data_IF_741545027508
#
_entry.id   IF_741545027508
#
_cell.length_a   1.000
_cell.length_b   1.000
_cell.length_c   1.000
_cell.angle_alpha   90.00
_cell.angle_beta   90.00
_cell.angle_gamma   90.00
#
_symmetry.space_group_name_H-M   'P 1'
#
loop_
_entity.id
_entity.type
_entity.pdbx_description
1 polymer ?
#
# COMPACT_ATOMS: atom_id res chain seq x y z
N UNK A 1 -26.31 2.74 -5.80
CA UNK A 1 -26.78 3.26 -7.14
C UNK A 1 -25.78 4.63 -6.83
N UNK A 2 -24.72 4.81 -7.71
CA UNK A 2 -23.92 6.15 -7.88
C UNK A 2 -24.12 6.98 -8.18
N UNK A 3 -24.70 8.42 -7.70
CA UNK A 3 -25.15 9.35 -8.14
C UNK A 3 -24.63 10.13 -9.36
N UNK A 4 -25.06 10.75 -10.06
CA UNK A 4 -24.28 11.19 -11.37
C UNK A 4 -24.04 12.67 -11.10
N UNK A 5 -24.55 12.89 -10.31
CA UNK A 5 -23.85 14.45 -9.95
C UNK A 5 -22.76 14.48 -8.63
N UNK A 6 -22.05 13.58 -8.47
CA UNK A 6 -20.99 13.29 -7.80
C UNK A 6 -19.99 12.93 -9.26
N UNK A 7 -19.89 12.36 -9.94
CA UNK A 7 -19.03 11.91 -11.31
C UNK A 7 -19.24 12.80 -11.85
N UNK A 8 -20.27 13.78 -12.41
CA UNK A 8 -19.92 15.15 -12.62
C UNK A 8 -19.95 15.88 -12.20
N UNK A 9 -19.09 16.05 -10.90
CA UNK A 9 -18.49 17.21 -10.10
C UNK A 9 -16.84 16.94 -10.06
N UNK A 10 -16.68 15.29 -10.15
CA UNK A 10 -14.94 14.86 -10.19
C UNK A 10 -14.71 15.08 -11.78
N UNK A 11 -15.10 15.40 -12.43
CA UNK A 11 -14.73 15.53 -13.96
C UNK A 11 -14.96 16.74 -13.97
N UNK A 12 -15.78 17.50 -13.88
CA UNK A 12 -15.58 19.10 -13.92
C UNK A 12 -14.45 19.90 -12.57
N UNK A 13 -14.17 18.79 -11.94
CA UNK A 13 -12.59 19.41 -11.26
C UNK A 13 -11.70 19.71 -11.95
N UNK A 14 -11.45 18.37 -12.61
CA UNK A 14 -10.18 17.98 -13.66
C UNK A 14 -10.18 18.89 -14.37
N UNK A 15 -11.31 19.43 -15.50
CA UNK A 15 -11.28 20.59 -16.17
C UNK A 15 -10.76 22.50 -15.71
N UNK A 16 -10.99 21.89 -14.44
CA UNK A 16 -11.09 23.80 -14.26
C UNK A 16 -9.52 24.42 -13.26
N UNK A 17 -8.98 23.10 -12.83
CA UNK A 17 -7.82 23.32 -12.06
C UNK A 17 -6.65 22.84 -12.81
N UNK A 18 -6.02 24.01 -12.70
CA UNK A 18 -4.30 23.44 -13.51
C UNK A 18 -3.33 23.86 -11.92
N UNK A 19 -3.17 22.18 -11.58
CA UNK A 19 -2.14 21.93 -10.55
C UNK A 19 -1.14 21.42 -11.36
N UNK A 20 -0.23 21.88 -10.85
CA UNK A 20 1.51 21.86 -11.78
C UNK A 20 1.04 20.31 -11.47
N UNK A 21 1.18 19.84 -13.21
CA UNK A 21 2.12 17.82 -13.07
C UNK A 21 2.88 17.92 -12.36
N UNK A 22 2.71 17.08 -11.35
CA UNK A 22 3.99 16.39 -11.12
C UNK A 22 3.70 15.50 -12.47
N UNK A 23 4.48 15.44 -13.16
CA UNK A 23 4.52 15.08 -14.82
C UNK A 23 4.25 13.67 -14.39
N UNK A 24 3.00 12.81 -15.03
CA UNK A 24 2.71 11.92 -14.10
C UNK A 24 3.17 10.48 -15.33
N UNK A 25 3.86 11.23 -16.43
CA UNK A 25 4.72 10.68 -17.40
C UNK A 25 5.70 10.44 -17.09
N UNK A 26 6.67 11.22 -16.41
CA UNK A 26 7.49 11.10 -15.90
C UNK A 26 7.76 10.33 -14.81
N UNK A 27 6.81 10.58 -13.75
CA UNK A 27 6.71 8.89 -12.86
C UNK A 27 6.39 7.35 -13.35
N UNK A 28 5.39 7.61 -14.26
CA UNK A 28 5.20 6.30 -15.11
C UNK A 28 6.81 5.93 -16.14
N UNK A 29 7.29 7.31 -16.42
CA UNK A 29 8.77 6.32 -16.84
C UNK A 29 9.60 6.19 -15.89
N UNK A 30 9.95 6.74 -15.27
CA UNK A 30 10.68 6.35 -13.85
C UNK A 30 10.55 5.24 -13.06
N UNK A 31 9.35 5.17 -12.83
CA UNK A 31 8.85 3.82 -12.69
C UNK A 31 9.11 2.32 -13.64
N UNK A 32 8.74 2.50 -14.50
CA UNK A 32 8.89 1.53 -15.78
C UNK A 32 10.57 1.38 -15.91
N UNK A 33 11.50 2.61 -15.99
CA UNK A 33 12.99 2.76 -16.07
C UNK A 33 13.40 1.67 -14.53
N UNK A 34 12.73 2.21 -13.30
CA UNK A 34 13.78 1.88 -12.03
C UNK A 34 13.19 0.25 -11.97
N UNK A 35 11.87 -0.04 -12.49
CA UNK A 35 11.59 -1.61 -12.63
C UNK A 35 12.20 -2.66 -12.81
N UNK A 36 12.30 -2.33 -14.11
CA UNK A 36 13.50 -3.20 -15.24
C UNK A 36 14.72 -3.34 -14.88
N UNK A 37 15.48 -2.58 -13.89
CA UNK A 37 16.73 -2.17 -13.35
C UNK A 37 16.70 -3.10 -12.25
N UNK A 38 15.53 -3.42 -11.51
CA UNK A 38 15.74 -3.87 -10.14
C UNK A 38 14.78 -5.27 -10.27
N UNK A 39 14.15 -5.89 -11.29
CA UNK A 39 13.62 -6.98 -11.09
C UNK A 39 14.69 -8.11 -11.51
N UNK A 40 15.99 -7.96 -12.08
CA UNK A 40 17.08 -8.80 -12.20
C UNK A 40 17.91 -8.98 -10.50
N UNK A 41 17.48 -8.27 -9.58
CA UNK A 41 18.13 -8.30 -8.35
C UNK A 41 17.46 -8.55 -7.49
N UNK A 42 16.83 -10.09 -7.33
CA UNK A 42 15.72 -10.56 -6.37
C UNK A 42 16.68 -11.83 -5.84
N UNK A 43 17.74 -12.07 -6.05
CA UNK A 43 18.87 -13.18 -5.82
C UNK A 43 19.57 -12.77 -4.69
N UNK A 44 20.18 -11.29 -4.29
CA UNK A 44 20.94 -10.62 -3.56
C UNK A 44 20.44 -9.66 -2.44
N UNK A 45 19.07 -10.00 -2.07
CA UNK A 45 18.42 -9.15 -1.11
C UNK A 45 18.54 -9.88 0.46
N UNK A 46 19.51 -9.47 1.22
CA UNK A 46 20.12 -9.86 2.22
C UNK A 46 18.38 -9.59 3.26
N UNK A 47 17.69 -9.87 3.90
CA UNK A 47 16.61 -9.38 4.64
C UNK A 47 17.13 -9.48 6.23
N UNK A 48 17.04 -7.61 6.55
CA UNK A 48 17.55 -7.79 8.43
C UNK A 48 15.83 -7.77 8.97
N UNK A 49 15.96 -8.94 9.15
CA UNK A 49 15.05 -9.37 10.24
C UNK A 49 14.93 -8.97 11.44
N UNK A 50 13.86 -9.01 11.77
CA UNK A 50 13.46 -8.94 13.46
C UNK A 50 14.07 -10.33 14.26
N UNK A 51 15.05 -9.35 15.78
CA UNK A 51 15.27 -10.44 16.66
C UNK A 51 13.89 -11.47 16.87
N UNK A 52 13.79 -12.60 17.14
CA UNK A 52 12.93 -13.69 17.81
C UNK A 52 12.25 -12.68 19.28
N UNK A 53 10.63 -12.53 19.37
CA UNK A 53 10.48 -11.24 20.17
C UNK A 53 10.66 -12.28 21.83
N UNK A 54 11.17 -11.26 22.52
CA UNK A 54 11.66 -11.57 23.84
C UNK A 54 10.78 -11.38 24.83
N UNK A 55 10.54 -12.63 25.72
CA UNK A 55 9.31 -12.72 26.65
C UNK A 55 8.88 -11.34 27.64
N UNK A 56 8.14 -10.75 27.35
CA UNK A 56 7.72 -9.39 28.41
C UNK A 56 6.19 -10.38 29.25
N UNK A 57 5.72 -9.26 29.91
CA UNK A 57 4.64 -9.65 30.74
C UNK A 57 3.44 -9.52 29.97
N UNK A 58 2.59 -9.99 30.36
CA UNK A 58 1.47 -10.37 29.72
C UNK A 58 0.41 -8.83 30.11
N UNK A 59 0.53 -7.53 29.24
CA UNK A 59 -0.39 -7.15 28.58
C UNK A 59 -1.37 -7.05 27.03
N UNK A 60 -2.23 -6.42 27.15
CA UNK A 60 -2.94 -6.61 25.83
C UNK A 60 -2.14 -6.25 24.58
N UNK A 61 -0.98 -4.89 24.55
CA UNK A 61 -0.28 -5.00 23.70
C UNK A 61 0.96 -6.73 23.09
N UNK A 62 1.22 -7.06 24.29
CA UNK A 62 1.72 -8.55 24.21
C UNK A 62 1.12 -9.71 23.57
N UNK A 63 -0.01 -9.51 24.39
CA UNK A 63 -1.14 -10.57 23.18
C UNK A 63 -1.81 -10.47 22.21
N UNK A 64 -1.36 -9.43 21.73
CA UNK A 64 -1.54 -9.21 19.93
C UNK A 64 -0.36 -8.94 19.42
N UNK A 65 1.00 -8.75 19.91
CA UNK A 65 2.02 -9.08 19.41
C UNK A 65 2.32 -10.72 19.24
N UNK A 66 1.89 -11.46 20.60
CA UNK A 66 2.42 -13.21 20.47
C UNK A 66 1.23 -13.46 19.19
N UNK A 67 -0.20 -13.15 19.28
CA UNK A 67 -1.16 -13.78 18.02
C UNK A 67 -0.65 -13.31 16.98
N UNK A 68 0.00 -12.23 16.52
CA UNK A 68 0.88 -11.72 15.38
C UNK A 68 2.10 -13.06 14.93
N UNK A 69 2.87 -13.27 16.18
CA UNK A 69 3.73 -13.76 16.05
C UNK A 69 3.48 -15.25 15.52
N UNK A 70 2.21 -15.83 16.33
CA UNK A 70 2.03 -17.60 15.91
C UNK A 70 1.48 -17.50 14.57
N UNK A 71 0.44 -16.27 13.71
CA UNK A 71 0.09 -16.13 12.85
C UNK A 71 1.09 -16.11 11.56
N UNK A 72 2.60 -15.27 11.65
CA UNK A 72 3.72 -15.71 10.62
C UNK A 72 4.05 -16.89 11.00
N UNK A 73 4.69 -17.52 11.74
CA UNK A 73 4.70 -18.98 12.04
C UNK A 73 3.73 -19.56 10.81
N UNK A 74 2.87 -19.52 11.03
CA UNK A 74 1.79 -20.51 10.39
C UNK A 74 2.53 -20.20 9.06
N UNK A 75 2.27 -19.25 8.15
CA UNK A 75 3.08 -18.74 7.04
C UNK A 75 4.32 -18.79 6.58
N UNK A 76 4.74 -19.35 7.80
CA UNK A 76 6.83 -19.01 7.53
C UNK A 76 7.43 -18.14 7.20
N UNK A 77 6.61 -17.00 7.89
CA UNK A 77 6.69 -15.34 7.51
C UNK A 77 7.43 -14.66 9.00
N UNK A 78 8.57 -14.11 8.49
CA UNK A 78 8.90 -13.56 9.75
C UNK A 78 9.15 -11.64 9.11
N UNK A 79 8.75 -10.53 10.31
CA UNK A 79 9.36 -9.32 10.61
C UNK A 79 10.41 -8.93 9.95
N UNK A 80 10.65 -7.87 8.73
CA UNK A 80 11.51 -6.93 8.77
C UNK A 80 11.99 -5.99 9.37
N UNK A 81 12.92 -5.24 9.71
CA UNK A 81 12.59 -4.28 10.14
C UNK A 81 12.39 -2.96 9.07
N UNK A 82 11.31 -2.28 9.20
CA UNK A 82 11.04 -1.05 8.40
C UNK A 82 10.61 0.34 9.33
N UNK A 83 11.17 1.32 9.39
CA UNK A 83 11.19 2.72 9.79
C UNK A 83 9.78 2.88 10.00
N UNK A 84 9.86 3.28 11.88
CA UNK A 84 8.36 3.39 12.21
C UNK A 84 8.14 4.92 11.77
N UNK A 85 7.61 5.31 10.83
CA UNK A 85 6.52 6.61 10.43
C UNK A 85 6.20 6.49 9.77
N UNK A 86 5.26 8.08 9.41
CA UNK A 86 3.98 7.67 8.92
C UNK A 86 3.42 7.20 7.04
N UNK A 87 5.08 7.33 6.69
CA UNK A 87 4.61 6.17 5.09
C UNK A 87 5.31 4.60 5.56
N UNK A 88 5.37 4.07 7.03
CA UNK A 88 5.64 2.76 7.02
C UNK A 88 5.00 1.75 5.79
N UNK A 89 3.86 1.93 5.69
CA UNK A 89 2.82 1.81 4.72
C UNK A 89 4.08 1.34 3.42
N UNK A 90 3.86 2.52 2.89
CA UNK A 90 4.93 2.75 1.98
C UNK A 90 5.99 2.30 1.54
N UNK A 91 6.94 2.36 2.86
CA UNK A 91 8.31 1.61 3.13
C UNK A 91 7.92 0.35 3.17
N UNK A 92 7.01 -0.41 3.90
CA UNK A 92 7.04 -1.56 3.83
C UNK A 92 6.78 -2.59 2.24
N UNK A 93 6.13 -1.56 1.47
CA UNK A 93 5.71 -2.24 0.08
C UNK A 93 6.82 -1.84 -0.62
N UNK A 94 7.89 -0.71 -0.36
CA UNK A 94 8.96 -0.48 -1.08
C UNK A 94 9.65 -1.88 -0.98
N UNK A 95 9.94 -2.09 0.65
CA UNK A 95 10.94 -3.12 0.79
C UNK A 95 10.43 -4.40 0.69
N UNK A 96 9.39 -4.80 0.57
CA UNK A 96 8.69 -6.13 -0.48
C UNK A 96 9.26 -6.15 -2.11
N UNK A 97 9.07 -5.35 -3.20
CA UNK A 97 8.96 -4.65 -4.41
C UNK A 97 10.27 -4.61 -4.27
N UNK A 98 11.85 -4.00 -4.05
CA UNK A 98 13.10 -3.43 -4.01
C UNK A 98 13.96 -4.27 -2.98
N UNK A 99 13.48 -4.77 -1.80
CA UNK A 99 14.30 -4.93 -0.87
C UNK A 99 14.50 -3.89 -0.26
N UNK A 100 14.19 -2.76 -0.31
CA UNK A 100 15.06 -1.59 0.24
C UNK A 100 13.48 -1.05 0.85
N UNK A 101 13.57 -0.25 1.75
CA UNK A 101 12.93 1.12 2.41
C UNK A 101 12.92 2.56 1.30
N UNK A 102 13.95 2.45 0.74
CA UNK A 102 14.42 4.15 -0.09
C UNK A 102 13.76 4.34 -0.45
N UNK A 103 12.83 4.02 -1.39
CA UNK A 103 12.30 4.24 -2.54
C UNK A 103 10.60 3.61 -2.06
N UNK A 104 10.37 4.37 -0.50
CA UNK A 104 8.36 4.39 -0.20
C UNK A 104 7.92 5.77 -1.10
N UNK A 105 9.03 6.65 -1.37
CA UNK A 105 8.13 7.91 -2.36
C UNK A 105 7.74 7.66 -3.65
N UNK A 106 8.20 6.41 -4.41
CA UNK A 106 8.09 6.83 -5.13
C UNK A 106 6.81 5.46 -5.39
N UNK A 107 6.49 4.82 -4.19
CA UNK A 107 5.73 3.39 -4.18
C UNK A 107 4.32 4.59 -3.54
N UNK A 108 4.47 5.77 -3.10
CA UNK A 108 3.14 6.57 -2.94
C UNK A 108 3.04 7.17 -4.03
N UNK A 109 3.56 8.28 -4.92
CA UNK A 109 3.77 8.60 -6.10
C UNK A 109 2.53 7.27 -7.08
N UNK A 110 2.92 6.20 -6.99
CA UNK A 110 2.01 5.10 -8.15
C UNK A 110 0.90 5.27 -7.38
N UNK A 111 0.59 4.85 -6.12
CA UNK A 111 -0.62 5.04 -5.09
C UNK A 111 -1.60 6.00 -5.42
N UNK A 112 -0.84 7.55 -5.68
CA UNK A 112 -1.48 9.22 -5.43
C UNK A 112 -1.76 8.81 -7.44
N UNK A 113 -1.49 8.59 -7.96
CA UNK A 113 -1.36 8.48 -9.85
C UNK A 113 -2.79 7.05 -9.71
N UNK A 114 -2.72 6.41 -9.44
CA UNK A 114 -3.96 5.49 -9.40
C UNK A 114 -4.95 5.82 -9.36
N UNK A 115 -5.32 6.54 -7.66
CA UNK A 115 -6.21 7.67 -7.25
C UNK A 115 -6.71 8.28 -8.19
N UNK A 116 -5.62 8.82 -8.87
CA UNK A 116 -6.24 9.91 -9.98
C UNK A 116 -6.20 9.85 -11.18
N UNK A 117 -6.29 8.42 -11.60
CA UNK A 117 -6.69 7.81 -12.65
C UNK A 117 -8.16 7.27 -13.25
N UNK A 118 -8.16 6.58 -11.05
CA UNK A 118 -9.58 5.52 -11.99
C UNK A 118 -10.15 6.62 -10.54
N UNK A 119 -11.06 7.62 -9.86
CA UNK A 119 -11.61 8.14 -8.88
C UNK A 119 -13.30 7.29 -8.62
N UNK A 120 -13.32 7.25 -9.41
CA UNK A 120 -14.93 6.19 -9.38
C UNK A 120 -14.66 4.88 -8.85
N UNK A 121 -13.58 4.16 -8.84
CA UNK A 121 -13.26 3.15 -7.54
C UNK A 121 -13.05 3.32 -6.50
N UNK A 122 -12.74 4.66 -6.47
CA UNK A 122 -12.53 4.55 -4.48
C UNK A 122 -13.33 5.72 -4.15
N UNK A 123 -14.17 6.68 -4.68
CA UNK A 123 -14.83 7.75 -4.62
C UNK A 123 -15.42 7.11 -3.03
N UNK A 124 -16.51 6.11 -3.01
CA UNK A 124 -17.34 5.74 -2.20
C UNK A 124 -16.70 5.30 -0.77
N UNK A 125 -15.39 4.68 -0.71
CA UNK A 125 -14.74 4.18 0.39
C UNK A 125 -14.12 4.97 0.64
N UNK A 126 -14.29 6.23 0.34
CA UNK A 126 -13.04 7.40 0.74
C UNK A 126 -14.72 8.57 1.57
N UNK A 127 -15.70 8.72 0.43
CA UNK A 127 -16.69 9.80 1.13
C UNK A 127 -17.69 8.84 2.68
N UNK A 128 -17.64 7.86 2.28
CA UNK A 128 -18.48 6.46 2.72
C UNK A 128 -18.00 6.85 4.28
N UNK A 129 -17.24 7.00 4.70
CA UNK A 129 -16.56 7.29 6.45
C UNK A 129 -17.03 8.14 6.95
N UNK A 130 -17.81 9.06 6.43
CA UNK A 130 -18.27 10.14 7.26
C UNK A 130 -17.30 11.60 7.48
N UNK A 131 -15.96 11.06 6.33
CA UNK A 131 -15.10 12.49 6.69
C UNK A 131 -16.03 13.67 5.53
N UNK A 132 -16.19 14.85 6.36
CA UNK A 132 -16.34 15.79 5.50
C UNK A 132 -15.54 16.43 4.48
N UNK A 133 -14.50 16.15 3.87
CA UNK A 133 -13.39 16.42 2.96
C UNK A 133 -13.73 15.52 1.87
N UNK A 134 -13.35 16.27 0.70
CA UNK A 134 -13.49 15.84 -0.70
C UNK A 134 -12.40 14.72 -1.23
N UNK A 135 -13.05 13.94 -2.51
CA UNK A 135 -12.24 12.83 -2.62
C UNK A 135 -10.67 13.95 -3.06
N UNK A 136 -10.87 14.81 -3.97
CA UNK A 136 -9.62 15.79 -3.94
C UNK A 136 -9.01 16.18 -3.00
N UNK A 137 -9.26 16.14 -2.04
CA UNK A 137 -8.62 16.64 -0.60
C UNK A 137 -8.06 15.67 0.02
N UNK A 138 -8.70 14.26 -0.58
CA UNK A 138 -7.99 12.90 0.33
C UNK A 138 -6.90 13.05 -0.37
N UNK A 139 -6.95 12.72 -2.19
CA UNK A 139 -6.00 12.55 -3.20
C UNK A 139 -4.41 13.88 -2.64
N UNK A 140 -5.04 14.85 -2.52
CA UNK A 140 -4.20 16.13 -1.90
C UNK A 140 -3.39 15.71 -1.05
N UNK A 141 -4.03 15.38 0.35
CA UNK A 141 -3.04 15.02 1.48
C UNK A 141 -2.62 13.26 1.31
N UNK A 142 -3.09 12.80 0.48
CA UNK A 142 -2.29 11.19 0.54
C UNK A 142 -0.74 11.56 -0.26
N UNK A 143 -0.86 12.71 -1.40
CA UNK A 143 0.65 12.92 -1.79
C UNK A 143 1.54 13.72 -0.69
N UNK A 144 1.50 13.72 0.55
CA UNK A 144 2.25 14.17 1.65
C UNK A 144 2.94 13.34 1.77
N UNK A 145 4.26 13.55 1.96
CA UNK A 145 5.22 12.82 2.98
C UNK A 145 5.24 11.91 4.24
N UNK A 146 4.16 12.69 5.00
CA UNK A 146 4.04 12.91 6.54
C UNK A 146 2.76 12.13 6.51
N UNK A 147 1.29 12.02 5.46
CA UNK A 147 0.35 11.28 5.60
C UNK A 147 0.32 9.81 5.60
N UNK A 148 0.04 8.93 6.19
CA UNK A 148 -0.41 8.02 6.61
C UNK A 148 -1.08 7.16 5.64
N UNK A 149 -0.57 6.12 5.28
CA UNK A 149 -1.96 4.98 3.98
C UNK A 149 -2.57 4.41 4.65
N UNK A 150 -3.80 4.21 3.99
CA UNK A 150 -4.75 3.57 4.41
C UNK A 150 -5.30 2.49 3.92
N UNK A 151 -6.01 1.66 3.52
CA UNK A 151 -6.69 0.20 3.19
C UNK A 151 -7.09 0.54 1.82
N UNK A 152 -7.22 1.79 1.07
CA UNK A 152 -7.98 2.69 -0.21
C UNK A 152 -6.41 2.78 -0.84
N UNK A 153 -5.07 2.99 -0.07
CA UNK A 153 -4.17 2.81 -0.67
C UNK A 153 -3.54 2.13 -0.63
N UNK A 154 -3.51 0.84 -0.25
CA UNK A 154 -3.84 -0.99 -0.50
C UNK A 154 -3.97 -1.49 -1.74
N UNK A 155 -5.52 -1.36 -1.86
CA UNK A 155 -6.53 -1.31 -2.85
C UNK A 155 -5.72 -0.58 -4.26
N UNK A 156 -5.30 0.82 -4.22
CA UNK A 156 -4.96 1.28 -5.64
C UNK A 156 -3.32 0.72 -5.69
N UNK A 157 -2.95 0.37 -4.66
CA UNK A 157 -0.99 0.07 -5.12
C UNK A 157 -1.19 -1.84 -5.71
N UNK A 158 -2.33 -2.27 -5.49
CA UNK A 158 -2.49 -3.92 -6.11
C UNK A 158 -2.80 -3.62 -7.62
N UNK A 159 -4.22 -2.29 -7.35
CA UNK A 159 -4.90 -2.14 -8.86
C UNK A 159 -3.79 -1.79 -9.60
N UNK A 160 -2.87 -0.62 -9.44
CA UNK A 160 -1.39 -0.35 -10.71
C UNK A 160 -0.93 -1.36 -10.71
N UNK A 161 -0.47 -2.19 -9.37
CA UNK A 161 0.66 -3.35 -9.62
C UNK A 161 0.35 -4.32 -10.37
N UNK A 162 -1.19 -4.77 -10.13
CA UNK A 162 -1.78 -5.44 -10.91
C UNK A 162 -1.57 -6.92 -10.13
N UNK A 163 -1.10 -6.67 -8.30
CA UNK A 163 -0.25 -8.13 -7.45
C UNK A 163 -1.41 -8.30 -6.89
N UNK A 164 -1.98 -9.47 -5.89
CA UNK A 164 -2.13 -9.85 -4.63
C UNK A 164 -1.03 -8.94 -3.96
N UNK A 165 -1.98 -8.71 -2.77
CA UNK A 165 -1.51 -8.00 -1.50
C UNK A 165 -2.18 -8.94 -0.06
N UNK A 166 -1.26 -9.45 0.88
CA UNK A 166 -1.80 -10.34 2.15
C UNK A 166 -1.18 -9.39 3.17
N UNK A 167 -2.32 -9.12 3.86
CA UNK A 167 -2.10 -8.53 5.61
C UNK A 167 -2.42 -9.52 6.54
N UNK A 168 -1.35 -9.70 7.24
CA UNK A 168 -1.55 -10.35 8.51
C UNK A 168 -1.47 -9.16 9.52
N UNK A 169 -2.87 -9.30 10.13
CA UNK A 169 -3.07 -8.63 11.64
C UNK A 169 -3.01 -9.30 12.98
N UNK A 170 -2.96 -8.56 14.06
CA UNK A 170 -3.16 -8.68 15.05
C UNK A 170 -4.20 -9.18 15.58
N UNK A 171 -5.49 -8.11 14.94
CA UNK A 171 -7.13 -8.59 15.36
C UNK A 171 -7.48 -9.70 15.29
N UNK A 172 -8.66 -10.06 16.54
CA UNK A 172 -9.12 -10.95 16.61
C UNK A 172 -9.90 -11.91 15.48
N UNK A 173 -11.20 -10.98 15.15
CA UNK A 173 -11.62 -11.45 14.26
C UNK A 173 -11.42 -11.92 12.38
N UNK A 174 -10.01 -10.68 12.08
CA UNK A 174 -9.70 -11.17 11.24
C UNK A 174 -8.35 -11.17 11.02
N UNK A 175 -7.55 -12.31 10.78
CA UNK A 175 -6.01 -12.02 10.88
C UNK A 175 -5.52 -12.17 10.03
N UNK A 176 -5.90 -12.45 8.58
CA UNK A 176 -5.82 -12.31 7.24
C UNK A 176 -6.31 -11.42 6.01
N UNK A 177 -6.19 -10.63 5.72
CA UNK A 177 -6.78 -9.93 4.32
C UNK A 177 -6.40 -10.00 3.39
N UNK A 178 -6.82 -10.06 2.28
CA UNK A 178 -6.31 -10.58 1.18
C UNK A 178 -6.93 -9.14 0.48
N UNK A 179 -5.87 -8.07 -0.56
CA UNK A 179 -6.04 -7.47 -1.65
C UNK A 179 -6.35 -8.00 -2.55
N UNK A 180 -6.92 -7.66 -3.67
CA UNK A 180 -6.43 -8.02 -4.91
C UNK A 180 -6.87 -7.05 -5.85
N UNK A 181 -6.50 -6.97 -6.85
CA UNK A 181 -7.03 -5.90 -7.48
C UNK A 181 -8.06 -6.43 -8.17
N UNK A 182 -9.01 -5.01 -8.51
CA UNK A 182 -10.50 -4.74 -8.37
C UNK A 182 -10.65 -5.13 -10.02
N UNK A 183 -9.96 -4.77 -11.04
CA UNK A 183 -10.51 -5.10 -12.34
C UNK A 183 -8.95 -6.16 -12.41
N UNK A 184 -9.42 -7.14 -13.70
CA UNK A 184 -9.08 -7.44 -14.35
C UNK A 184 -7.96 -6.83 -15.52
N UNK A 185 -6.64 -6.61 -15.54
CA UNK A 185 -5.93 -5.52 -15.88
C UNK A 185 -6.01 -5.66 -17.07
N UNK A 186 -6.30 -4.42 -17.85
CA UNK A 186 -6.74 -3.47 -19.12
C UNK A 186 -5.60 -4.69 -19.78
N UNK A 187 -6.08 -4.59 -21.21
CA UNK A 187 -5.11 -5.65 -21.82
C UNK A 187 -4.01 -5.00 -22.29
N UNK A 188 -2.93 -4.97 -22.10
CA UNK A 188 -1.29 -4.04 -22.17
C UNK A 188 -1.08 -3.89 -20.52
N UNK A 189 -1.42 -4.15 -19.66
CA UNK A 189 -0.64 -4.26 -17.67
C UNK A 189 0.50 -5.07 -17.96
N UNK A 190 1.87 -4.63 -17.63
CA UNK A 190 2.06 -5.95 -17.83
C UNK A 190 2.10 -7.24 -16.59
N UNK A 191 1.77 -8.40 -16.69
CA UNK A 191 1.99 -9.88 -16.21
C UNK A 191 3.43 -9.41 -15.28
N UNK A 192 3.92 -8.42 -14.56
CA UNK A 192 5.01 -8.95 -13.58
C UNK A 192 5.51 -10.21 -12.84
N UNK A 193 5.29 -11.58 -13.38
CA UNK A 193 5.11 -12.63 -12.44
C UNK A 193 5.42 -12.45 -10.89
N UNK A 194 4.78 -11.43 -10.20
CA UNK A 194 5.56 -10.72 -9.39
C UNK A 194 4.64 -11.96 -8.07
N UNK A 195 5.30 -12.77 -7.19
CA UNK A 195 4.69 -13.06 -6.26
C UNK A 195 3.96 -12.18 -5.30
N UNK A 196 2.57 -12.42 -4.39
CA UNK A 196 2.24 -11.66 -3.92
C UNK A 196 2.89 -11.01 -2.54
N UNK A 197 2.64 -9.85 -2.29
CA UNK A 197 2.82 -9.03 -1.61
C UNK A 197 2.66 -9.55 -0.25
N UNK A 198 3.26 -9.51 0.71
CA UNK A 198 2.91 -9.56 2.48
C UNK A 198 3.71 -8.77 3.56
N UNK A 199 2.71 -8.37 4.22
CA UNK A 199 2.83 -7.04 5.00
C UNK A 199 1.92 -7.77 6.36
N UNK A 200 2.80 -7.23 7.74
CA UNK A 200 1.80 -6.99 8.32
C UNK A 200 1.12 -5.65 9.31
N UNK A 201 0.22 -5.84 9.64
CA UNK A 201 -0.23 -5.07 10.76
C UNK A 201 -0.36 -5.06 12.00
N UNK A 202 0.30 -3.52 12.90
CA UNK A 202 -0.40 -3.66 14.38
C UNK A 202 -0.83 -2.91 14.86
N UNK A 203 -2.19 -2.95 15.79
CA UNK A 203 -3.29 -2.59 15.62
C UNK A 203 -3.76 -1.12 15.08
N UNK A 204 -3.77 -1.73 13.43
CA UNK A 204 -4.07 -0.83 12.83
C UNK A 204 -3.41 0.28 12.09
N UNK A 205 -2.05 0.17 12.81
CA UNK A 205 -1.42 1.89 12.99
C UNK A 205 -0.36 1.74 12.38
N UNK A 206 0.50 0.13 11.92
CA UNK A 206 1.90 0.10 11.86
C UNK A 206 1.94 -0.79 10.88
N UNK A 207 2.59 -0.58 9.41
CA UNK A 207 2.68 -1.53 9.07
C UNK A 207 4.55 -1.78 8.86
N UNK A 208 4.82 -3.36 8.51
CA UNK A 208 5.87 -3.86 8.15
C UNK A 208 5.90 -4.71 7.53
N UNK A 209 7.22 -4.76 6.38
CA UNK A 209 7.46 -6.27 5.61
C UNK A 209 7.92 -7.24 6.05
N UNK A 210 7.29 -8.67 5.48
CA UNK A 210 7.69 -10.26 6.14
C UNK A 210 8.36 -10.82 4.84
N UNK A 211 9.20 -11.40 4.84
CA UNK A 211 9.98 -12.53 4.50
C UNK A 211 9.83 -13.92 4.66
N UNK A 212 9.80 -14.71 3.79
CA UNK A 212 9.55 -16.10 3.91
C UNK A 212 11.35 -16.48 4.34
#
# INVERSE_FOLDING_TARGET
MLNQAALARARAAREGRGAPPIDAAVASRAACALESQFAVRRSEITPRLNPPAEQLAATPRTQDRARLVERLAQFGLQERQVTDDASCQFRAISDQLYGTEEHHDLVRAMAVEQLLTAPEQYVEFVLGRGDTTSYDDYVQRMSLADQLGDHVTLQALADYLGIELFLVSSSEDDGLQRVAPAAVAPEGLVDFGHAPLWLTTWANVHYKSVAM
#
